data_IF_688863744792
#
_entry.id   IF_688863744792
#
_cell.length_a   1.000
_cell.length_b   1.000
_cell.length_c   1.000
_cell.angle_alpha   90.00
_cell.angle_beta   90.00
_cell.angle_gamma   90.00
#
_symmetry.space_group_name_H-M   'P 1'
#
loop_
_entity.id
_entity.type
_entity.pdbx_description
1 polymer ?
#
# COMPACT_ATOMS: atom_id res chain seq x y z
N UNK A 1 -2.93 -21.89 -3.70
CA UNK A 1 -3.59 -21.58 -2.71
C UNK A 1 -3.30 -21.88 -1.29
N UNK A 2 -2.85 -22.35 -0.62
CA UNK A 2 -2.28 -23.00 0.77
C UNK A 2 -2.68 -21.91 1.61
N UNK A 3 -3.62 -21.79 2.08
CA UNK A 3 -4.03 -20.71 3.63
C UNK A 3 -5.74 -20.26 3.38
N UNK A 4 -6.23 -20.09 2.43
CA UNK A 4 -7.98 -19.90 2.02
C UNK A 4 -8.71 -21.18 2.01
N UNK A 5 -8.28 -22.33 2.53
CA UNK A 5 -8.86 -23.20 1.86
C UNK A 5 -9.68 -23.85 2.81
N UNK A 6 -9.69 -23.39 4.09
CA UNK A 6 -10.48 -23.34 5.17
C UNK A 6 -11.09 -22.57 6.17
N UNK A 7 -11.42 -21.49 5.03
CA UNK A 7 -12.31 -19.74 5.90
C UNK A 7 -13.64 -19.66 5.51
N UNK A 8 -14.07 -19.96 6.57
CA UNK A 8 -15.43 -19.41 6.30
C UNK A 8 -15.79 -17.93 6.00
N UNK A 9 -15.99 -17.82 4.60
CA UNK A 9 -15.78 -16.39 3.95
C UNK A 9 -17.20 -15.68 4.79
N UNK A 10 -18.55 -16.05 4.92
CA UNK A 10 -19.39 -15.17 5.27
C UNK A 10 -19.53 -14.67 6.34
N UNK A 11 -18.30 -15.36 7.72
CA UNK A 11 -18.35 -14.78 8.71
C UNK A 11 -16.99 -13.47 9.29
N UNK A 12 -15.90 -13.84 8.13
CA UNK A 12 -14.61 -12.54 8.57
C UNK A 12 -15.01 -11.52 8.21
N UNK A 13 -14.44 -10.33 8.81
CA UNK A 13 -14.75 -9.14 8.70
C UNK A 13 -14.22 -8.63 7.16
N UNK A 14 -14.93 -7.93 6.50
CA UNK A 14 -14.06 -7.54 5.05
C UNK A 14 -13.08 -7.15 5.00
N UNK A 15 -12.29 -6.30 6.39
CA UNK A 15 -11.12 -5.18 6.40
C UNK A 15 -10.19 -6.68 7.04
N UNK A 16 -10.45 -7.60 8.11
CA UNK A 16 -9.98 -8.93 8.18
C UNK A 16 -9.23 -10.08 6.83
N UNK A 17 -10.57 -10.20 5.88
CA UNK A 17 -10.54 -10.87 5.03
C UNK A 17 -9.63 -9.88 3.77
N UNK A 18 -9.67 -8.92 3.39
CA UNK A 18 -8.41 -8.15 2.71
C UNK A 18 -7.53 -7.83 3.47
N UNK A 19 -7.07 -8.20 4.47
CA UNK A 19 -5.55 -8.29 5.34
C UNK A 19 -5.04 -9.69 4.73
N UNK A 20 -6.11 -10.72 4.94
CA UNK A 20 -5.41 -12.19 4.75
C UNK A 20 -5.02 -12.13 3.31
N UNK A 21 -6.21 -12.07 2.43
CA UNK A 21 -6.02 -11.75 0.68
C UNK A 21 -4.94 -10.99 0.50
N UNK A 22 -4.23 -10.04 1.22
CA UNK A 22 -3.13 -9.25 0.29
C UNK A 22 -2.20 -9.04 1.52
N UNK A 23 -2.10 -9.24 2.52
CA UNK A 23 -0.81 -8.61 3.90
C UNK A 23 -1.08 -7.58 4.65
N UNK A 24 -1.96 -7.00 4.57
CA UNK A 24 -2.14 -5.46 4.87
C UNK A 24 -1.06 -4.45 5.31
N UNK A 25 -0.62 -5.11 6.56
CA UNK A 25 0.41 -4.20 7.11
C UNK A 25 1.64 -3.65 6.72
N UNK A 26 2.49 -4.89 5.84
CA UNK A 26 3.75 -4.89 5.42
C UNK A 26 3.62 -3.56 4.22
N UNK A 27 3.05 -3.35 3.26
CA UNK A 27 2.66 -2.93 2.15
C UNK A 27 1.97 -1.09 2.61
N UNK A 28 1.20 -0.94 3.60
CA UNK A 28 1.03 0.50 4.62
C UNK A 28 1.64 1.61 3.80
N UNK A 29 3.45 1.30 4.39
CA UNK A 29 4.10 2.50 3.75
C UNK A 29 4.26 2.61 2.32
N UNK A 30 3.54 1.95 1.52
CA UNK A 30 3.74 2.07 -0.26
C UNK A 30 2.16 2.35 -0.73
N UNK A 31 1.18 1.18 0.09
CA UNK A 31 -0.04 1.34 -0.43
C UNK A 31 -0.90 1.98 0.32
N UNK A 32 -0.76 2.14 1.96
CA UNK A 32 -2.16 2.59 3.14
C UNK A 32 -2.91 2.14 2.67
N UNK A 33 -4.04 2.54 3.36
CA UNK A 33 -5.75 2.01 3.43
C UNK A 33 -5.88 2.19 2.27
N UNK A 34 -6.75 0.71 1.92
CA UNK A 34 -7.41 0.73 0.33
C UNK A 34 -8.54 0.92 0.51
N UNK A 35 -8.82 2.21 -0.68
CA UNK A 35 -9.99 2.97 -0.30
C UNK A 35 -11.58 1.73 0.15
N UNK A 36 -11.58 0.44 -0.60
CA UNK A 36 -13.10 -0.43 -0.02
C UNK A 36 -12.53 -0.86 1.41
N UNK A 37 -11.74 -0.70 1.93
CA UNK A 37 -11.48 -1.05 3.38
C UNK A 37 -11.78 0.29 3.94
N UNK A 38 -11.22 1.56 3.78
CA UNK A 38 -12.01 2.99 3.81
C UNK A 38 -13.55 3.54 4.01
N UNK A 39 -13.73 2.56 2.97
CA UNK A 39 -15.52 2.56 2.77
C UNK A 39 -16.45 1.83 3.97
N UNK A 40 -15.51 0.57 4.43
CA UNK A 40 -16.18 -0.45 5.69
C UNK A 40 -16.14 0.64 6.90
N UNK A 41 -14.54 1.22 6.82
CA UNK A 41 -14.06 1.11 8.52
C UNK A 41 -15.04 2.33 8.29
N UNK A 42 -15.43 3.03 8.13
CA UNK A 42 -16.16 3.93 8.32
C UNK A 42 -17.94 4.41 7.60
N UNK A 43 -18.25 3.57 7.83
CA UNK A 43 -19.79 3.05 8.29
C UNK A 43 -20.41 3.74 9.25
N UNK A 44 -21.86 4.63 9.19
CA UNK A 44 -22.33 5.25 9.99
C UNK A 44 -23.06 3.85 10.53
N UNK A 45 -24.07 5.02 11.73
CA UNK A 45 -24.24 3.91 12.46
C UNK A 45 -25.73 3.06 12.28
N UNK A 46 -26.03 3.44 10.72
CA UNK A 46 -27.40 2.89 10.08
C UNK A 46 -26.45 1.89 9.24
N UNK A 47 -25.17 1.71 8.95
CA UNK A 47 -24.56 0.74 7.70
C UNK A 47 -24.19 1.55 6.54
N UNK A 48 -24.83 3.00 6.60
CA UNK A 48 -24.41 3.72 5.42
C UNK A 48 -22.92 4.11 4.81
N UNK A 49 -22.72 4.27 3.62
CA UNK A 49 -21.17 4.26 3.37
C UNK A 49 -20.97 5.66 3.43
N UNK A 50 -19.83 6.54 3.36
CA UNK A 50 -19.51 7.58 3.46
C UNK A 50 -19.60 8.30 2.88
N UNK A 51 -20.05 9.43 3.04
CA UNK A 51 -20.12 10.46 1.67
C UNK A 51 -19.00 10.71 0.91
N UNK A 52 -19.05 11.40 0.01
CA UNK A 52 -17.76 11.83 -1.34
C UNK A 52 -17.07 12.38 -0.61
N UNK A 53 -17.49 13.68 -0.12
CA UNK A 53 -16.38 14.63 0.80
C UNK A 53 -15.35 13.99 1.56
N UNK A 54 -16.44 13.28 2.74
CA UNK A 54 -15.51 12.48 3.81
C UNK A 54 -14.32 11.44 2.98
N UNK A 55 -14.61 10.33 1.84
CA UNK A 55 -14.08 9.69 1.15
C UNK A 55 -12.42 10.74 0.25
N UNK A 56 -12.98 11.86 0.46
CA UNK A 56 -11.66 12.83 -0.62
C UNK A 56 -11.38 13.19 0.74
N UNK A 57 -11.32 13.52 2.09
CA UNK A 57 -10.53 14.28 3.39
C UNK A 57 -9.81 12.79 3.30
N UNK A 58 -10.42 11.35 3.17
CA UNK A 58 -9.59 10.33 3.91
C UNK A 58 -8.21 9.75 2.46
N UNK A 59 -8.91 10.31 1.24
CA UNK A 59 -8.08 9.78 0.17
C UNK A 59 -7.08 11.12 0.85
N UNK A 60 -6.82 12.22 0.74
CA UNK A 60 -6.03 13.34 0.85
C UNK A 60 -4.89 12.83 2.13
N UNK A 61 -5.47 12.68 2.98
CA UNK A 61 -4.70 11.74 4.49
C UNK A 61 -4.12 11.14 4.01
N UNK A 62 -4.55 10.02 3.59
CA UNK A 62 -3.88 9.08 2.96
C UNK A 62 -2.97 9.13 1.56
N UNK A 63 -2.79 10.45 0.85
CA UNK A 63 -1.88 10.66 0.05
C UNK A 63 -0.70 11.31 0.65
N UNK A 64 -1.19 12.33 1.77
CA UNK A 64 0.40 12.91 2.94
C UNK A 64 1.05 11.79 3.39
N UNK A 65 0.16 11.00 3.93
CA UNK A 65 0.97 10.02 4.94
C UNK A 65 1.97 9.29 4.08
N UNK A 66 1.63 9.00 2.77
CA UNK A 66 2.52 8.42 1.48
C UNK A 66 3.69 9.02 1.00
N UNK A 67 3.05 10.33 0.78
CA UNK A 67 3.96 11.20 0.67
C UNK A 67 5.23 11.18 1.14
N UNK A 68 4.99 11.36 2.59
CA UNK A 68 5.55 11.53 3.50
C UNK A 68 7.03 10.52 3.83
N UNK A 69 6.14 9.49 3.93
CA UNK A 69 6.87 7.57 3.73
C UNK A 69 7.86 7.40 2.75
N UNK A 70 7.51 8.16 1.54
CA UNK A 70 7.98 8.25 0.66
C UNK A 70 9.06 9.00 0.52
N UNK A 71 9.59 10.35 0.72
CA UNK A 71 10.80 11.15 0.89
C UNK A 71 11.23 10.92 2.32
N UNK A 72 10.76 10.18 3.30
CA UNK A 72 11.88 9.70 4.54
C UNK A 72 12.66 8.31 3.70
N UNK A 73 12.14 7.53 2.96
CA UNK A 73 12.33 6.49 2.34
C UNK A 73 13.85 7.06 1.49
N UNK A 74 13.50 7.76 0.90
CA UNK A 74 14.62 8.87 -0.39
C UNK A 74 15.54 9.65 0.58
N UNK A 75 14.94 9.69 1.52
CA UNK A 75 16.22 10.86 2.37
C UNK A 75 17.78 10.27 2.32
N UNK A 76 17.64 8.99 2.61
CA UNK A 76 19.29 7.98 3.03
C UNK A 76 20.14 8.15 1.53
N UNK A 77 19.33 8.64 0.40
CA UNK A 77 19.79 8.56 -0.63
C UNK A 77 20.47 9.77 -1.18
N UNK A 78 19.33 10.96 -0.46
CA UNK A 78 19.66 11.97 -0.60
C UNK A 78 20.99 12.83 -0.21
N UNK A 79 21.25 12.07 1.33
CA UNK A 79 21.75 12.06 2.29
C UNK A 79 23.48 11.66 1.56
N UNK A 80 23.53 11.14 0.78
CA UNK A 80 24.61 10.27 -0.07
C UNK A 80 25.09 8.90 0.26
N UNK A 81 24.37 8.17 0.91
CA UNK A 81 24.33 7.19 2.22
C UNK A 81 23.06 6.02 0.80
N UNK A 82 23.71 6.22 -0.28
CA UNK A 82 23.55 5.20 -1.31
C UNK A 82 23.75 4.09 -0.95
N UNK A 83 25.15 3.43 -0.41
CA UNK A 83 24.61 2.10 0.03
C UNK A 83 24.33 1.17 0.74
N UNK A 84 23.77 2.09 1.73
CA UNK A 84 22.79 2.19 2.98
C UNK A 84 21.31 1.43 2.32
N UNK A 85 20.74 2.76 1.61
CA UNK A 85 19.91 3.13 0.88
C UNK A 85 19.23 1.71 -0.20
N UNK A 86 19.98 1.28 -0.58
CA UNK A 86 20.58 -0.02 -1.53
C UNK A 86 20.31 -1.27 -0.47
N UNK A 87 20.99 -1.36 0.60
CA UNK A 87 21.28 -2.47 1.11
C UNK A 87 19.66 -2.73 2.05
N UNK A 88 18.93 -1.50 2.31
CA UNK A 88 17.86 -1.39 2.99
C UNK A 88 16.71 -1.85 1.44
N UNK A 89 16.44 -1.26 0.82
CA UNK A 89 15.78 -1.68 -0.51
C UNK A 89 15.89 -3.36 -0.94
N UNK A 90 16.74 -3.79 -1.01
CA UNK A 90 16.66 -5.25 -1.02
C UNK A 90 16.12 -5.78 -0.18
N UNK A 91 16.85 -5.49 1.35
CA UNK A 91 15.98 -6.16 2.42
C UNK A 91 14.71 -6.22 2.44
N UNK A 92 14.05 -4.81 2.60
CA UNK A 92 12.88 -4.63 2.57
C UNK A 92 11.45 -5.13 1.16
N UNK A 93 12.08 -5.38 0.21
CA UNK A 93 11.86 -6.21 -0.99
C UNK A 93 11.73 -7.41 -1.07
N UNK A 94 12.72 -8.09 0.03
CA UNK A 94 12.67 -9.40 0.17
C UNK A 94 11.72 -9.72 1.44
N UNK A 95 11.46 -8.54 2.48
CA UNK A 95 10.74 -9.17 3.10
C UNK A 95 9.16 -8.73 2.98
N UNK A 96 8.64 -8.28 1.89
CA UNK A 96 7.53 -7.64 0.77
C UNK A 96 7.56 -9.22 -0.05
N UNK A 97 8.14 -9.37 -0.49
CA UNK A 97 7.97 -10.62 -1.21
C UNK A 97 7.48 -11.73 -0.69
N UNK A 98 7.72 -12.51 0.65
CA UNK A 98 7.57 -13.62 1.56
C UNK A 98 6.07 -12.77 2.56
N UNK A 99 5.23 -12.28 1.66
CA UNK A 99 3.88 -11.91 2.46
C UNK A 99 2.98 -12.67 1.48
N UNK A 100 1.88 -12.78 1.96
CA UNK A 100 0.48 -13.08 1.06
C UNK A 100 0.22 -12.38 -0.13
N UNK A 101 0.66 -12.59 -1.56
CA UNK A 101 0.45 -12.10 -2.89
C UNK A 101 1.25 -10.66 -3.10
N UNK A 102 2.38 -10.90 -1.99
CA UNK A 102 3.69 -9.99 -1.45
C UNK A 102 3.93 -9.28 -3.66
N UNK A 103 4.32 -10.90 -3.72
CA UNK A 103 5.27 -10.62 -4.64
C UNK A 103 4.54 -9.87 -6.62
N UNK A 104 3.20 -10.07 -6.79
CA UNK A 104 2.47 -9.41 -7.21
C UNK A 104 2.61 -7.94 -6.80
N UNK A 105 2.22 -7.95 -5.73
CA UNK A 105 1.86 -6.09 -4.74
C UNK A 105 3.14 -5.15 -5.15
N UNK A 106 4.69 -5.89 -5.14
CA UNK A 106 5.73 -5.31 -5.25
C UNK A 106 5.83 -5.03 -6.61
N UNK A 107 5.53 -5.94 -7.53
CA UNK A 107 5.60 -5.47 -9.28
C UNK A 107 4.95 -3.97 -9.22
N UNK A 108 3.54 -4.41 -9.20
CA UNK A 108 2.53 -2.83 -9.15
C UNK A 108 3.23 -1.68 -8.87
N UNK A 109 3.62 -1.98 -7.68
CA UNK A 109 4.17 -0.99 -7.00
C UNK A 109 5.45 -0.32 -7.81
N UNK A 110 6.48 -0.95 -7.35
CA UNK A 110 7.39 -0.77 -8.41
C UNK A 110 7.02 -0.32 -10.04
N UNK A 111 6.60 -0.70 -10.80
CA UNK A 111 6.11 -0.27 -12.13
C UNK A 111 5.49 1.07 -12.12
N UNK A 112 4.60 1.22 -11.10
CA UNK A 112 4.29 2.74 -10.62
C UNK A 112 4.86 3.16 -10.52
N UNK A 113 6.09 3.43 -9.86
CA UNK A 113 7.40 4.04 -9.41
C UNK A 113 8.16 4.63 -10.58
N UNK A 114 8.19 3.56 -11.57
CA UNK A 114 9.27 3.24 -12.29
C UNK A 114 8.47 4.54 -13.60
N UNK A 115 7.06 4.13 -14.02
CA UNK A 115 6.19 4.85 -14.62
C UNK A 115 6.19 6.32 -14.77
N UNK A 116 5.78 6.80 -13.02
CA UNK A 116 6.23 7.99 -12.77
C UNK A 116 7.39 8.62 -12.89
N UNK A 117 8.50 8.40 -12.78
CA UNK A 117 9.80 8.68 -13.06
C UNK A 117 10.05 8.88 -14.36
N UNK A 118 9.82 8.07 -15.06
CA UNK A 118 9.87 8.42 -16.63
C UNK A 118 9.14 9.67 -17.33
N UNK A 119 7.80 9.31 -16.69
CA UNK A 119 7.17 11.02 -16.99
C UNK A 119 7.91 11.94 -16.78
N UNK A 120 8.51 11.51 -15.38
CA UNK A 120 9.30 13.15 -14.95
C UNK A 120 10.50 13.23 -15.55
N UNK A 121 11.31 12.71 -15.96
CA UNK A 121 12.58 12.60 -16.58
C UNK A 121 11.96 12.97 -18.17
N UNK A 122 10.83 13.21 -18.87
CA UNK A 122 10.35 13.08 -20.20
C UNK A 122 10.91 11.82 -20.94
N UNK A 123 11.13 10.93 -20.30
CA UNK A 123 10.91 9.74 -21.35
C UNK A 123 9.62 8.89 -21.85
N UNK A 124 8.99 9.20 -21.37
CA UNK A 124 7.24 8.94 -21.72
C UNK A 124 6.54 10.13 -22.05
N UNK A 125 6.10 10.18 -22.91
CA UNK A 125 5.39 11.06 -23.65
C UNK A 125 3.80 10.81 -23.95
#
# INVERSE_FOLDING_TARGET
>A
MKGLENLDYENVDPSELFAMLFGSDRFDPFLGELQLTSMVSELDADGNPPSAEKLAVIHDERVKKLTQNLIGILQTYVDGHHKEFVEWCNKEAKELKETNFGGPMLFVVGQSYVRHAYIKLGKLS
#
